data_IF_019847558207
#
_entry.id   IF_019847558207
#
_cell.length_a   1.000
_cell.length_b   1.000
_cell.length_c   1.000
_cell.angle_alpha   90.00
_cell.angle_beta   90.00
_cell.angle_gamma   90.00
#
_symmetry.space_group_name_H-M   'P 1'
#
loop_
_entity.id
_entity.type
_entity.pdbx_description
1 polymer ?
#
# COMPACT_ATOMS: atom_id res chain seq x y z
N UNK A 1 14.53 1.39 -10.48
CA UNK A 1 13.92 2.12 -9.06
C UNK A 1 14.49 1.32 -8.04
N UNK A 2 15.04 1.95 -6.71
CA UNK A 2 14.52 1.50 -5.52
C UNK A 2 13.21 1.58 -4.73
N UNK A 3 12.63 0.52 -5.35
CA UNK A 3 11.81 0.02 -3.98
C UNK A 3 12.01 0.48 -2.30
N UNK A 4 11.16 1.80 -1.72
CA UNK A 4 10.76 2.16 -0.95
C UNK A 4 9.72 1.73 -0.11
N UNK A 5 9.82 0.44 1.00
CA UNK A 5 8.84 0.24 1.54
C UNK A 5 8.68 1.23 2.77
N UNK A 6 9.59 2.17 3.25
CA UNK A 6 9.90 2.98 3.96
C UNK A 6 10.03 4.52 3.75
N UNK A 7 8.78 5.51 4.37
CA UNK A 7 9.37 6.84 3.75
C UNK A 7 8.91 7.74 5.32
N UNK A 8 9.67 8.72 5.82
CA UNK A 8 9.26 9.39 6.58
C UNK A 8 8.96 11.14 6.26
N UNK A 9 7.86 11.41 6.77
CA UNK A 9 7.02 12.65 5.71
C UNK A 9 6.98 13.30 7.50
N UNK A 10 6.66 14.76 6.77
CA UNK A 10 6.83 16.12 7.60
C UNK A 10 5.56 16.38 7.42
N UNK A 11 4.60 16.56 8.18
CA UNK A 11 2.96 17.46 8.39
C UNK A 11 2.97 18.41 8.99
N UNK A 12 2.31 19.71 7.99
CA UNK A 12 1.71 20.56 8.78
C UNK A 12 0.44 20.92 8.19
N UNK A 13 -0.38 20.92 9.38
CA UNK A 13 -1.72 21.26 9.26
C UNK A 13 -1.54 23.00 9.44
N UNK A 14 -2.85 23.46 8.45
CA UNK A 14 -2.97 25.10 8.55
C UNK A 14 -3.35 25.36 9.61
N UNK A 15 -2.31 26.53 9.99
CA UNK A 15 -2.93 27.81 11.27
C UNK A 15 -4.47 28.06 11.16
N UNK A 16 -5.21 28.50 11.97
CA UNK A 16 -6.44 29.04 12.06
C UNK A 16 -6.34 31.21 11.80
N UNK A 17 -7.27 31.46 11.52
CA UNK A 17 -7.00 32.80 11.01
C UNK A 17 -7.20 33.51 12.20
N UNK A 18 -6.87 34.51 12.17
CA UNK A 18 -6.94 35.86 13.30
C UNK A 18 -8.38 36.30 13.83
N UNK A 19 -9.27 36.21 14.85
CA UNK A 19 -9.93 37.01 14.74
C UNK A 19 -9.79 38.57 14.35
N UNK A 20 -11.02 39.32 14.20
CA UNK A 20 -10.31 41.08 13.92
C UNK A 20 -11.01 41.74 15.19
N UNK A 21 -10.04 42.82 15.07
CA UNK A 21 -10.97 44.10 16.60
C UNK A 21 -10.69 44.94 15.29
N UNK A 22 -12.34 45.27 15.33
CA UNK A 22 -13.23 46.09 13.96
C UNK A 22 -14.30 47.10 15.30
N UNK A 23 -14.67 48.45 14.63
CA UNK A 23 -15.48 48.95 15.06
C UNK A 23 -16.12 49.58 13.74
N UNK A 24 -17.81 49.44 13.64
CA UNK A 24 -18.68 50.30 12.81
C UNK A 24 -17.67 51.53 12.78
N UNK A 25 -17.30 51.76 11.21
CA UNK A 25 -17.56 53.68 10.95
C UNK A 25 -18.51 53.82 10.02
N UNK A 26 -19.45 54.87 10.13
CA UNK A 26 -20.49 55.43 9.31
C UNK A 26 -20.40 57.00 9.63
N UNK A 27 -20.77 57.41 8.15
CA UNK A 27 -20.51 59.45 7.85
C UNK A 27 -21.59 59.61 9.20
N UNK A 28 -22.59 59.36 10.00
CA UNK A 28 -23.36 59.88 10.46
C UNK A 28 -24.05 58.94 11.69
N UNK A 29 -22.98 58.24 11.99
CA UNK A 29 -22.98 57.09 13.31
C UNK A 29 -21.40 57.93 14.09
N UNK A 30 -21.26 58.40 15.33
CA UNK A 30 -20.61 58.76 16.20
C UNK A 30 -19.59 57.75 16.69
N UNK A 31 -20.53 56.59 17.41
CA UNK A 31 -19.97 55.34 18.12
C UNK A 31 -20.49 54.03 17.33
N UNK A 32 -20.12 53.34 16.35
CA UNK A 32 -20.11 51.83 15.96
C UNK A 32 -19.98 51.21 16.52
N UNK A 33 -20.97 49.79 16.84
CA UNK A 33 -21.02 48.91 17.23
C UNK A 33 -19.43 48.16 17.07
N UNK A 34 -19.25 46.97 17.87
CA UNK A 34 -18.10 46.11 17.34
C UNK A 34 -18.48 45.01 16.37
N UNK A 35 -17.49 45.41 15.03
CA UNK A 35 -17.74 44.76 14.32
C UNK A 35 -16.93 43.48 13.26
N UNK A 36 -16.01 43.58 13.84
CA UNK A 36 -15.01 42.22 13.69
C UNK A 36 -15.09 41.12 13.72
N UNK A 37 -15.34 40.46 12.70
CA UNK A 37 -15.38 39.18 12.58
C UNK A 37 -14.29 37.91 12.70
N UNK A 38 -15.09 36.87 12.67
CA UNK A 38 -13.92 35.27 13.18
C UNK A 38 -13.16 35.08 12.16
N UNK A 39 -12.11 34.46 12.55
CA UNK A 39 -10.76 33.80 11.62
C UNK A 39 -11.74 32.71 11.52
N UNK A 40 -11.27 32.11 9.90
CA UNK A 40 -10.93 30.91 9.47
C UNK A 40 -10.40 29.58 10.13
N UNK A 41 -10.93 28.17 10.00
CA UNK A 41 -10.15 27.47 10.46
C UNK A 41 -9.06 27.13 9.40
N UNK A 42 -7.80 26.39 10.33
CA UNK A 42 -6.76 26.42 9.11
C UNK A 42 -7.03 24.41 8.11
N UNK A 43 -6.50 24.35 7.12
CA UNK A 43 -7.01 23.21 6.26
C UNK A 43 -6.14 21.87 7.72
N UNK A 44 -6.96 20.56 7.16
CA UNK A 44 -6.35 19.41 7.75
C UNK A 44 -5.47 18.90 6.74
N UNK A 45 -4.39 17.80 7.33
CA UNK A 45 -3.53 17.14 6.33
C UNK A 45 -4.49 15.42 6.77
N UNK A 46 -5.03 15.01 5.62
CA UNK A 46 -5.77 13.64 5.35
C UNK A 46 -4.56 12.71 4.76
N UNK A 47 -4.10 11.74 5.35
CA UNK A 47 -3.85 10.51 4.25
C UNK A 47 -5.53 9.52 3.87
N UNK A 48 -5.34 9.28 2.64
CA UNK A 48 -6.22 8.35 1.89
C UNK A 48 -5.35 7.42 1.34
N UNK A 49 -5.97 6.27 1.65
CA UNK A 49 -5.34 4.86 0.83
C UNK A 49 -5.84 4.58 -0.82
N UNK A 50 -5.33 4.40 -1.77
CA UNK A 50 -5.64 4.12 -2.99
C UNK A 50 -5.11 2.92 -3.67
N UNK A 51 -5.59 2.17 -4.01
CA UNK A 51 -5.74 0.92 -5.03
C UNK A 51 -4.16 0.94 -6.33
N UNK A 52 -4.42 2.94 -6.75
CA UNK A 52 -3.82 3.11 -7.45
C UNK A 52 -2.10 3.35 -7.56
N UNK A 53 -1.37 3.20 -6.35
CA UNK A 53 -0.48 3.17 -5.96
C UNK A 53 -0.05 1.65 -5.30
N UNK A 54 1.22 1.91 -6.07
CA UNK A 54 2.02 0.32 -5.39
C UNK A 54 3.10 0.49 -4.56
N UNK A 55 3.57 2.06 -4.42
CA UNK A 55 4.82 2.34 -3.96
C UNK A 55 4.92 3.63 -3.29
N UNK A 56 5.71 3.84 -1.80
CA UNK A 56 5.82 4.90 -1.26
C UNK A 56 7.37 5.87 -1.85
N UNK A 57 7.70 5.07 -3.47
CA UNK A 57 8.80 6.39 -4.08
C UNK A 57 8.89 7.43 -4.22
N UNK A 58 7.50 8.27 -4.12
CA UNK A 58 7.26 9.54 -4.57
C UNK A 58 7.35 10.07 -3.02
N UNK A 59 7.47 9.47 -2.15
CA UNK A 59 7.93 10.42 -0.75
C UNK A 59 9.20 10.53 -0.28
N UNK A 60 9.81 10.10 -1.31
CA UNK A 60 11.46 10.15 -0.97
C UNK A 60 12.00 12.02 -1.67
N UNK A 61 11.40 12.31 -2.50
CA UNK A 61 11.45 13.25 -3.63
C UNK A 61 10.14 14.84 -2.30
N UNK A 62 9.41 14.45 -2.24
CA UNK A 62 8.57 15.18 -1.30
C UNK A 62 7.89 14.90 -0.16
N UNK A 63 8.87 15.17 0.70
CA UNK A 63 9.11 14.79 2.16
C UNK A 63 8.00 15.73 3.53
N UNK A 64 7.34 16.87 2.88
CA UNK A 64 7.32 17.93 3.26
C UNK A 64 5.59 18.22 2.49
N UNK A 65 4.69 18.17 3.41
CA UNK A 65 3.32 18.46 3.15
C UNK A 65 2.50 19.56 4.01
N UNK A 66 1.65 20.47 3.48
CA UNK A 66 1.21 21.54 4.18
C UNK A 66 -0.39 21.64 3.69
N UNK A 67 -0.73 21.83 4.68
CA UNK A 67 -1.78 21.95 4.52
C UNK A 67 -2.60 23.82 4.39
N UNK A 68 -3.27 24.00 3.92
CA UNK A 68 -3.63 26.00 3.88
C UNK A 68 -4.55 26.58 5.10
N UNK A 69 -3.29 27.67 5.23
CA UNK A 69 -3.81 28.47 6.42
C UNK A 69 -5.38 28.91 6.50
N UNK A 70 -6.18 29.31 7.81
CA UNK A 70 -7.47 30.11 7.53
C UNK A 70 -7.10 31.45 7.35
N UNK A 71 -7.84 31.97 7.06
CA UNK A 71 -7.70 33.55 6.59
C UNK A 71 -8.62 34.39 7.59
N UNK A 72 -7.62 35.86 7.86
CA UNK A 72 -8.44 36.57 9.26
C UNK A 72 -9.53 36.67 9.21
N UNK A 73 -10.35 37.10 10.04
CA UNK A 73 -11.81 37.97 10.05
C UNK A 73 -11.27 39.36 9.58
N UNK A 74 -11.92 39.97 9.02
CA UNK A 74 -12.05 41.16 8.92
C UNK A 74 -13.41 42.26 9.44
N UNK A 75 -13.35 43.39 9.52
CA UNK A 75 -14.47 44.71 9.70
C UNK A 75 -15.63 44.31 8.68
N UNK A 76 -16.79 44.89 9.41
CA UNK A 76 -18.34 44.51 9.02
C UNK A 76 -18.86 43.31 9.06
N UNK A 77 -18.24 42.50 10.29
CA UNK A 77 -18.54 41.65 10.89
C UNK A 77 -18.01 40.12 9.33
N UNK A 78 -17.27 40.43 8.78
CA UNK A 78 -16.80 39.43 7.36
C UNK A 78 -15.83 38.19 8.18
N UNK A 79 -16.37 37.06 8.52
CA UNK A 79 -15.49 35.49 8.87
C UNK A 79 -14.53 35.73 7.33
N UNK A 80 -13.38 34.84 8.41
CA UNK A 80 -12.55 34.23 6.94
C UNK A 80 -12.69 33.53 6.30
N UNK A 81 -12.57 33.06 5.33
CA UNK A 81 -12.78 31.47 4.54
C UNK A 81 -11.40 30.51 5.45
N UNK A 82 -12.26 29.33 5.55
CA UNK A 82 -11.19 28.12 5.67
C UNK A 82 -10.40 27.81 4.85
N UNK A 83 -9.00 27.31 5.37
CA UNK A 83 -7.67 26.59 4.65
C UNK A 83 -8.11 25.32 4.06
N UNK A 84 -8.14 25.05 2.95
CA UNK A 84 -8.17 23.80 2.30
C UNK A 84 -7.25 22.96 2.46
N UNK A 85 -7.95 21.65 2.96
CA UNK A 85 -6.95 20.45 3.62
C UNK A 85 -6.19 19.90 2.37
N UNK A 86 -4.74 19.60 3.29
CA UNK A 86 -3.75 18.64 2.07
C UNK A 86 -4.05 17.13 1.83
N UNK A 87 -4.39 16.77 1.02
CA UNK A 87 -5.23 15.42 0.73
C UNK A 87 -3.41 14.20 0.13
N UNK A 88 -2.89 13.90 0.68
CA UNK A 88 -2.26 12.37 0.67
C UNK A 88 -2.52 11.52 0.33
N UNK A 89 -2.17 11.08 -0.66
CA UNK A 89 -2.84 9.62 -1.40
C UNK A 89 -1.77 8.59 -1.37
N UNK A 90 -1.60 7.87 -0.78
CA UNK A 90 -1.15 6.70 0.04
C UNK A 90 -1.26 5.20 -0.65
N UNK A 91 0.12 4.07 -0.89
CA UNK A 91 -0.83 2.69 -1.30
C UNK A 91 -1.98 2.58 0.08
N UNK A 92 -2.26 1.27 -0.81
CA UNK A 92 -3.46 0.37 0.04
C UNK A 92 -2.40 -0.32 0.71
N UNK A 93 -3.16 -0.57 1.76
CA UNK A 93 -1.63 -1.42 2.95
C UNK A 93 -0.86 -0.46 4.06
N UNK A 94 -1.02 0.55 3.50
CA UNK A 94 -0.25 1.10 4.42
C UNK A 94 -0.37 1.97 5.93
N UNK A 95 0.72 1.07 6.46
CA UNK A 95 0.87 1.32 8.27
C UNK A 95 0.97 3.07 8.59
N UNK A 96 0.57 3.90 9.43
CA UNK A 96 0.99 5.16 9.29
C UNK A 96 1.72 5.33 11.30
N UNK A 97 3.12 5.38 11.59
CA UNK A 97 3.36 5.27 12.73
C UNK A 97 3.98 6.80 13.06
N UNK A 98 3.69 7.18 14.29
CA UNK A 98 3.89 8.52 14.72
C UNK A 98 5.66 8.48 14.71
N UNK A 99 6.54 8.88 14.52
CA UNK A 99 8.02 9.00 14.47
C UNK A 99 8.80 8.99 15.74
N UNK A 100 8.37 9.72 16.42
CA UNK A 100 9.24 9.75 18.02
C UNK A 100 8.89 9.31 18.62
N UNK A 101 7.37 8.42 18.77
CA UNK A 101 6.73 7.42 20.03
C UNK A 101 6.74 6.10 19.00
N UNK A 102 7.01 5.96 17.93
CA UNK A 102 6.63 4.54 17.27
C UNK A 102 5.77 4.21 17.76
N UNK A 103 4.39 4.56 18.11
CA UNK A 103 3.08 4.17 18.04
C UNK A 103 2.37 4.29 16.61
N UNK A 104 1.92 2.95 16.25
CA UNK A 104 0.85 2.75 15.25
C UNK A 104 -0.11 3.50 15.51
N UNK A 105 -0.72 4.76 14.66
CA UNK A 105 -1.49 5.33 14.68
C UNK A 105 -2.94 4.89 13.97
N UNK A 106 -2.58 4.57 12.30
CA UNK A 106 -3.86 3.94 11.65
C UNK A 106 -3.26 3.14 10.47
N UNK A 107 -3.56 2.00 10.83
CA UNK A 107 -3.55 0.77 9.18
C UNK A 107 -4.32 1.13 8.35
N UNK A 108 -3.95 1.44 7.66
CA UNK A 108 -4.73 2.05 6.05
C UNK A 108 -4.94 0.92 4.63
N UNK A 109 -6.00 -0.03 5.50
CA UNK A 109 -5.94 -1.43 4.49
C UNK A 109 -6.60 -1.75 3.40
N UNK A 110 -8.00 -0.68 3.61
CA UNK A 110 -8.72 -0.47 2.25
C UNK A 110 -8.50 0.42 1.36
N UNK A 111 -9.25 0.30 -0.05
CA UNK A 111 -9.28 1.66 -0.86
C UNK A 111 -10.30 2.72 -0.03
N UNK A 112 -9.70 3.54 -0.91
CA UNK A 112 -10.35 5.17 -0.32
C UNK A 112 -10.44 5.18 1.20
N UNK A 113 -10.02 4.43 2.04
CA UNK A 113 -9.97 4.87 3.72
C UNK A 113 -9.08 6.40 4.12
N UNK A 114 -9.87 6.89 4.44
CA UNK A 114 -8.95 8.60 4.77
C UNK A 114 -8.67 8.35 6.62
N UNK A 115 -7.56 8.55 6.64
CA UNK A 115 -6.99 9.47 8.24
C UNK A 115 -6.85 10.48 8.14
N UNK A 116 -7.38 11.23 9.32
CA UNK A 116 -6.78 12.78 9.40
C UNK A 116 -5.80 13.02 10.35
N UNK A 117 -4.50 12.62 9.79
CA UNK A 117 -3.10 12.76 10.82
C UNK A 117 -2.71 13.77 11.35
N UNK A 118 -3.00 15.30 10.72
CA UNK A 118 -2.95 16.43 11.34
C UNK A 118 -4.05 17.13 11.28
N UNK A 119 -4.25 18.00 13.00
CA UNK A 119 -5.59 18.73 12.40
C UNK A 119 -5.56 19.89 12.32
N UNK A 120 -6.31 20.93 11.56
CA UNK A 120 -6.15 22.60 11.23
C UNK A 120 -6.20 22.90 12.76
N UNK A 121 -5.52 24.30 12.66
CA UNK A 121 -5.83 25.24 13.64
C UNK A 121 -6.94 25.81 14.00
N UNK A 122 -7.88 26.38 15.32
CA UNK A 122 -8.58 26.65 15.52
C UNK A 122 -9.06 28.20 14.95
N UNK A 123 -10.32 29.06 14.08
CA UNK A 123 -10.47 30.20 13.81
C UNK A 123 -10.35 30.82 15.44
N UNK A 124 -9.81 31.78 15.00
CA UNK A 124 -9.74 32.99 15.82
C UNK A 124 -11.01 33.65 15.69
N UNK A 125 -11.11 34.41 17.03
CA UNK A 125 -12.61 35.21 17.71
C UNK A 125 -12.86 36.31 17.74
N UNK A 126 -13.05 37.02 16.67
CA UNK A 126 -13.64 39.05 16.40
C UNK A 126 -14.23 39.58 17.65
N UNK A 127 -13.96 40.75 18.04
CA UNK A 127 -14.47 41.26 19.18
C UNK A 127 -15.94 41.34 19.09
N UNK A 128 -16.65 40.93 17.95
CA UNK A 128 -17.96 40.77 17.78
C UNK A 128 -18.67 40.16 18.80
N UNK A 129 -18.25 38.94 18.41
CA UNK A 129 -18.61 38.02 19.85
C UNK A 129 -18.38 37.86 21.69
N UNK A 130 -17.55 39.02 21.45
CA UNK A 130 -17.30 39.09 23.13
C UNK A 130 -18.69 40.49 23.71
N UNK A 131 -18.98 41.37 22.44
CA UNK A 131 -20.14 42.15 22.64
C UNK A 131 -21.61 41.17 23.85
N UNK A 132 -21.76 42.34 25.31
CA UNK A 132 -22.48 41.81 25.98
C UNK A 132 -23.28 43.16 26.38
N UNK A 133 -24.78 42.79 27.23
CA UNK A 133 -25.14 43.67 28.09
C UNK A 133 -24.24 44.76 29.00
N UNK A 134 -23.34 44.57 29.41
CA UNK A 134 -22.68 45.39 30.66
C UNK A 134 -21.30 44.97 29.78
N UNK A 135 -20.61 44.91 28.51
CA UNK A 135 -19.70 45.48 27.69
C UNK A 135 -19.96 45.53 26.21
N UNK A 136 -20.68 46.89 25.98
CA UNK A 136 -20.91 47.14 24.68
C UNK A 136 -20.06 47.81 23.34
N UNK A 137 -18.59 47.74 23.84
CA UNK A 137 -17.21 48.22 23.05
C UNK A 137 -16.13 47.25 23.51
N UNK A 138 -16.20 45.71 23.57
CA UNK A 138 -15.38 44.78 23.32
C UNK A 138 -14.19 44.85 23.12
N UNK A 139 -12.73 45.22 23.45
CA UNK A 139 -11.56 45.44 22.62
C UNK A 139 -10.80 43.67 22.73
N UNK A 140 -11.35 42.90 22.86
CA UNK A 140 -10.70 41.53 22.94
C UNK A 140 -11.28 40.86 21.96
N UNK A 141 -9.68 40.29 21.47
CA UNK A 141 -9.93 39.62 20.36
C UNK A 141 -9.14 37.81 20.48
N UNK A 142 -9.96 36.57 20.06
CA UNK A 142 -8.74 35.84 20.27
C UNK A 142 -7.95 35.28 18.86
N UNK A 143 -6.71 35.15 18.82
CA UNK A 143 -6.09 34.69 17.75
C UNK A 143 -6.58 33.16 17.38
N UNK A 144 -6.47 32.73 15.96
CA UNK A 144 -6.19 31.21 15.79
C UNK A 144 -5.35 30.39 16.28
N UNK A 145 -5.91 29.62 16.70
CA UNK A 145 -4.63 28.34 16.89
C UNK A 145 -4.24 27.53 15.58
N UNK A 146 -2.85 27.41 16.55
CA UNK A 146 -1.59 26.92 15.69
C UNK A 146 -2.48 25.40 15.21
N UNK A 147 -1.93 24.73 14.08
CA UNK A 147 -2.25 23.42 13.55
C UNK A 147 -0.96 22.46 14.06
N UNK A 148 -1.60 21.48 13.26
CA UNK A 148 -0.75 20.29 14.19
C UNK A 148 0.17 20.19 13.48
N UNK A 149 1.66 19.95 13.74
CA UNK A 149 2.76 19.57 13.02
C UNK A 149 3.49 18.18 13.72
N UNK A 150 3.60 17.51 12.85
CA UNK A 150 4.34 16.39 13.69
C UNK A 150 4.87 15.76 12.01
N UNK A 151 5.84 14.72 12.10
CA UNK A 151 6.45 13.97 11.21
C UNK A 151 5.78 12.15 11.46
N UNK A 152 5.58 11.43 10.43
CA UNK A 152 4.72 10.43 10.40
C UNK A 152 6.10 9.41 9.64
N UNK A 153 6.25 7.89 9.91
CA UNK A 153 6.73 7.27 9.32
C UNK A 153 5.83 6.34 8.61
N UNK A 154 6.36 6.15 7.26
CA UNK A 154 4.79 5.15 6.17
C UNK A 154 5.63 4.36 6.15
N UNK A 155 5.04 2.84 6.49
CA UNK A 155 5.49 1.38 6.10
C UNK A 155 4.53 1.01 5.20
N UNK A 156 4.62 -0.02 4.24
CA UNK A 156 3.87 -0.24 3.12
C UNK A 156 3.99 -1.92 3.12
N UNK A 157 2.73 -2.13 3.97
CA UNK A 157 2.95 -3.98 4.31
C UNK A 157 2.57 -4.77 3.33
N UNK A 158 2.51 -4.09 2.36
CA UNK A 158 2.16 -5.20 0.82
C UNK A 158 3.48 -5.89 0.84
N UNK A 159 3.88 -7.07 0.66
CA UNK A 159 4.82 -7.94 0.09
C UNK A 159 5.24 -8.26 -1.09
N UNK A 160 3.98 -8.58 -1.73
CA UNK A 160 4.03 -9.07 -3.07
C UNK A 160 2.42 -9.42 -3.70
N UNK A 161 2.16 -9.06 -4.96
CA UNK A 161 1.00 -9.16 -5.64
C UNK A 161 0.84 -10.57 -6.07
N UNK A 162 2.07 -11.38 -6.60
CA UNK A 162 2.03 -12.99 -6.70
C UNK A 162 2.80 -13.62 -6.03
N UNK A 163 2.84 -14.72 -5.47
CA UNK A 163 3.45 -15.87 -4.93
C UNK A 163 4.13 -16.65 -5.43
N UNK A 164 5.12 -17.22 -5.71
CA UNK A 164 5.94 -18.44 -6.24
C UNK A 164 5.43 -19.88 -5.12
N UNK A 165 4.72 -20.72 -6.03
CA UNK A 165 4.56 -22.38 -4.87
C UNK A 165 5.69 -23.10 -5.76
N UNK A 166 6.19 -23.94 -5.34
CA UNK A 166 6.17 -25.33 -6.05
C UNK A 166 7.56 -25.92 -4.78
N UNK A 167 8.05 -27.70 -5.10
CA UNK A 167 9.15 -28.12 -4.54
C UNK A 167 10.25 -27.21 -5.01
N UNK A 168 11.49 -27.89 -3.54
CA UNK A 168 12.24 -27.44 -3.89
C UNK A 168 12.89 -27.89 -5.56
N UNK A 169 14.01 -26.60 -5.74
CA UNK A 169 14.67 -27.10 -7.20
C UNK A 169 13.70 -26.70 -8.48
N UNK A 170 12.18 -27.20 -8.10
CA UNK A 170 11.39 -26.55 -9.45
C UNK A 170 11.56 -25.45 -10.57
N UNK A 171 12.73 -24.75 -9.60
CA UNK A 171 13.12 -23.43 -10.60
C UNK A 171 12.59 -22.16 -10.31
N UNK A 172 11.90 -21.98 -9.03
CA UNK A 172 11.04 -20.80 -8.58
C UNK A 172 12.42 -19.66 -8.38
N UNK A 173 13.58 -19.91 -7.91
CA UNK A 173 14.53 -18.20 -7.89
C UNK A 173 15.09 -18.01 -9.01
N UNK A 174 15.36 -19.22 -10.15
CA UNK A 174 15.55 -18.94 -10.82
C UNK A 174 14.73 -18.06 -11.99
N UNK A 175 13.63 -18.79 -12.19
CA UNK A 175 12.26 -17.86 -12.76
C UNK A 175 12.46 -16.36 -12.04
N UNK A 176 12.26 -16.33 -10.97
CA UNK A 176 12.28 -15.04 -10.17
C UNK A 176 13.26 -14.26 -10.71
N UNK A 177 14.64 -14.52 -10.46
CA UNK A 177 15.83 -14.15 -11.16
C UNK A 177 15.58 -13.61 -12.59
N UNK A 178 15.02 -14.25 -13.45
CA UNK A 178 14.58 -13.87 -15.06
C UNK A 178 13.62 -13.03 -15.06
N UNK A 179 12.61 -12.99 -14.27
CA UNK A 179 11.54 -11.79 -14.91
C UNK A 179 11.33 -10.87 -14.03
N UNK A 180 12.27 -10.91 -12.84
CA UNK A 180 12.49 -9.53 -12.31
C UNK A 180 13.63 -8.32 -13.09
N UNK A 181 13.13 -7.15 -13.09
CA UNK A 181 13.68 -6.12 -13.43
C UNK A 181 15.26 -5.26 -13.17
N UNK A 182 14.93 -5.99 -11.73
CA UNK A 182 16.33 -5.95 -11.15
C UNK A 182 16.76 -6.48 -10.65
N UNK A 183 18.03 -7.28 -9.63
CA UNK A 183 18.44 -8.36 -9.28
C UNK A 183 17.64 -8.87 -8.03
N UNK A 184 16.90 -10.00 -7.48
CA UNK A 184 16.45 -10.50 -6.63
C UNK A 184 16.72 -9.68 -5.43
N UNK A 185 16.07 -8.91 -4.74
CA UNK A 185 16.27 -8.67 -3.57
C UNK A 185 16.13 -9.32 -2.09
N UNK A 186 16.98 -9.54 -1.60
CA UNK A 186 16.87 -10.68 0.14
C UNK A 186 16.15 -9.19 0.97
N UNK A 187 14.80 -9.59 1.69
CA UNK A 187 14.24 -8.40 1.98
C UNK A 187 14.03 -8.81 3.45
N UNK A 188 15.05 -7.96 4.56
CA UNK A 188 14.91 -8.18 5.77
C UNK A 188 13.92 -7.88 6.53
N UNK A 189 12.51 -8.56 6.83
CA UNK A 189 11.32 -7.70 7.14
C UNK A 189 11.63 -8.16 8.85
N UNK A 190 11.32 -7.67 9.67
CA UNK A 190 11.18 -7.93 10.98
C UNK A 190 10.48 -8.76 11.64
N UNK A 191 9.69 -9.56 11.09
CA UNK A 191 8.81 -10.41 11.54
C UNK A 191 9.17 -11.93 10.07
N UNK A 192 10.10 -12.39 9.40
CA UNK A 192 10.11 -12.94 8.44
C UNK A 192 11.36 -13.78 9.81
N UNK A 193 11.41 -14.70 9.71
CA UNK A 193 12.48 -15.76 10.06
C UNK A 193 12.82 -16.26 8.78
N UNK A 194 12.82 -16.22 7.69
CA UNK A 194 13.41 -17.06 6.56
C UNK A 194 13.16 -15.59 5.34
N UNK A 195 14.31 -14.93 4.85
CA UNK A 195 14.05 -14.11 4.14
C UNK A 195 13.63 -14.25 2.68
N UNK A 196 12.77 -13.65 1.81
CA UNK A 196 11.52 -13.99 0.96
C UNK A 196 12.81 -13.38 0.01
N UNK A 197 13.07 -13.90 -1.03
CA UNK A 197 13.60 -13.57 -2.32
C UNK A 197 12.27 -12.82 -2.95
N UNK A 198 12.43 -11.40 -3.07
CA UNK A 198 11.71 -10.36 -3.91
C UNK A 198 12.12 -10.03 -5.21
N UNK A 199 11.10 -10.04 -6.02
CA UNK A 199 11.51 -9.45 -7.91
C UNK A 199 10.59 -8.14 -8.10
N UNK A 200 11.01 -7.33 -8.87
CA UNK A 200 9.87 -6.82 -9.48
C UNK A 200 9.58 -7.15 -10.80
N UNK A 201 8.84 -6.94 -11.21
CA UNK A 201 8.34 -7.31 -12.95
C UNK A 201 8.00 -6.10 -13.92
N UNK A 202 8.74 -5.55 -14.89
CA UNK A 202 8.07 -4.62 -15.23
C UNK A 202 7.67 -5.35 -16.61
N UNK A 203 6.60 -4.87 -16.91
CA UNK A 203 5.89 -4.76 -17.85
C UNK A 203 5.83 -4.12 -19.65
N UNK A 204 6.62 -2.61 -18.38
CA UNK A 204 6.68 -1.55 -19.40
C UNK A 204 5.30 -1.04 -19.65
N UNK A 205 5.23 0.44 -19.98
CA UNK A 205 4.20 1.39 -19.92
C UNK A 205 3.98 2.24 -18.76
N UNK A 206 5.13 1.93 -17.27
CA UNK A 206 4.69 2.31 -16.10
C UNK A 206 4.01 1.25 -15.12
N UNK A 207 3.82 0.13 -16.07
CA UNK A 207 3.38 -1.08 -15.55
C UNK A 207 4.00 -1.67 -14.57
N UNK A 208 4.25 -2.04 -13.11
CA UNK A 208 4.95 -3.21 -12.60
C UNK A 208 4.28 -4.10 -11.40
N UNK A 209 4.43 -5.16 -11.11
CA UNK A 209 4.20 -5.68 -9.63
C UNK A 209 5.15 -6.75 -9.28
N UNK A 210 4.69 -7.04 -8.04
CA UNK A 210 5.75 -7.45 -6.95
C UNK A 210 5.74 -9.02 -7.26
N UNK A 211 6.69 -9.80 -7.12
CA UNK A 211 6.62 -11.42 -7.22
C UNK A 211 7.71 -11.71 -6.21
N UNK A 212 6.99 -12.13 -5.12
CA UNK A 212 7.75 -13.37 -3.85
C UNK A 212 7.57 -14.91 -4.24
N UNK A 213 9.44 -14.95 -4.10
CA UNK A 213 9.49 -17.02 -3.87
C UNK A 213 9.31 -17.15 -2.63
N UNK A 214 7.96 -17.76 -2.19
CA UNK A 214 7.69 -18.43 -1.41
C UNK A 214 8.57 -19.25 -0.72
N UNK A 215 9.66 -19.17 0.39
CA UNK A 215 10.69 -20.41 0.63
C UNK A 215 9.91 -21.58 0.68
N UNK A 216 9.81 -22.74 0.91
CA UNK A 216 9.45 -23.87 1.27
C UNK A 216 8.55 -23.79 2.16
N UNK A 217 6.97 -24.56 1.80
CA UNK A 217 6.41 -24.63 2.85
C UNK A 217 7.00 -25.75 3.84
N UNK A 218 8.09 -25.59 4.79
CA UNK A 218 9.29 -25.97 4.71
C UNK A 218 8.86 -27.24 6.25
N UNK A 219 9.27 -28.78 6.10
CA UNK A 219 9.44 -29.04 6.75
C UNK A 219 10.09 -28.81 8.35
N UNK A 220 9.45 -28.39 9.50
CA UNK A 220 9.28 -27.88 10.21
C UNK A 220 8.41 -26.84 10.58
N UNK A 221 7.45 -26.80 9.88
CA UNK A 221 6.36 -25.77 10.40
C UNK A 221 5.27 -26.45 11.22
N UNK A 222 5.14 -27.57 11.51
CA UNK A 222 4.60 -28.43 12.36
C UNK A 222 4.93 -28.77 13.72
N UNK A 223 6.19 -28.29 14.00
CA UNK A 223 6.60 -28.76 15.36
C UNK A 223 7.11 -27.62 16.01
N UNK A 224 6.91 -26.29 15.70
CA UNK A 224 6.88 -25.04 16.54
C UNK A 224 7.27 -23.88 16.56
N UNK A 225 6.90 -23.11 16.96
CA UNK A 225 6.84 -21.62 17.07
C UNK A 225 6.42 -20.74 16.09
N UNK A 226 5.41 -20.01 16.13
CA UNK A 226 4.52 -19.15 15.34
C UNK A 226 5.07 -18.33 14.58
N UNK A 227 6.16 -18.36 13.92
CA UNK A 227 6.65 -17.56 12.67
C UNK A 227 6.48 -17.93 11.49
N UNK A 228 5.98 -18.88 10.93
CA UNK A 228 5.76 -19.66 9.56
C UNK A 228 3.98 -18.65 9.83
N UNK A 229 3.24 -18.75 10.70
CA UNK A 229 1.61 -18.14 10.52
C UNK A 229 1.94 -16.51 10.24
N UNK A 230 2.89 -16.22 10.84
CA UNK A 230 2.80 -14.61 10.15
C UNK A 230 3.44 -14.17 9.30
N UNK A 231 4.59 -14.90 8.34
CA UNK A 231 4.68 -14.54 7.19
C UNK A 231 3.56 -15.03 5.73
N UNK A 232 2.98 -16.32 6.19
CA UNK A 232 1.75 -16.86 5.55
C UNK A 232 0.68 -16.04 5.58
N UNK A 233 0.44 -14.94 6.58
CA UNK A 233 -0.79 -14.01 6.85
C UNK A 233 -0.06 -12.66 5.83
N UNK A 234 0.55 -12.64 5.92
CA UNK A 234 1.25 -11.27 4.96
C UNK A 234 0.96 -12.25 3.14
N UNK A 235 1.54 -13.06 3.42
CA UNK A 235 1.54 -14.07 2.13
C UNK A 235 -0.25 -14.02 1.24
N UNK A 236 -1.23 -14.04 2.38
CA UNK A 236 -2.62 -13.83 2.24
C UNK A 236 -2.95 -12.63 1.71
N UNK A 237 -2.13 -11.86 1.45
CA UNK A 237 -2.81 -10.85 1.27
C UNK A 237 -2.15 -10.84 -0.66
N UNK A 238 -1.27 -11.97 -1.20
CA UNK A 238 -1.20 -12.33 -2.82
C UNK A 238 -2.37 -12.69 -3.60
N UNK A 239 -2.57 -11.67 -4.60
CA UNK A 239 -3.65 -11.69 -5.52
C UNK A 239 -3.54 -13.07 -6.38
N UNK A 240 -2.60 -13.31 -6.90
CA UNK A 240 -2.26 -14.75 -7.45
C UNK A 240 -1.40 -15.79 -7.24
N UNK A 241 -2.15 -16.67 -6.61
CA UNK A 241 -0.44 -17.86 -6.50
C UNK A 241 -0.01 -18.65 -8.03
N UNK A 242 1.49 -18.98 -8.10
CA UNK A 242 1.99 -19.25 -9.37
C UNK A 242 2.78 -20.78 -8.74
N UNK A 243 2.16 -21.63 -9.28
CA UNK A 243 2.37 -23.24 -9.18
C UNK A 243 3.56 -23.70 -9.89
N UNK A 244 4.21 -23.44 -9.70
CA UNK A 244 6.31 -23.76 -10.58
C UNK A 244 6.16 -25.11 -10.29
N UNK A 245 6.05 -26.06 -11.07
CA UNK A 245 6.34 -27.31 -11.11
C UNK A 245 7.48 -27.87 -12.46
N UNK A 246 8.29 -28.59 -12.08
CA UNK A 246 9.70 -29.01 -12.97
C UNK A 246 8.66 -29.79 -13.95
N UNK A 247 8.61 -29.78 -14.98
CA UNK A 247 8.21 -31.01 -16.28
C UNK A 247 9.36 -32.18 -16.18
N UNK A 248 9.98 -32.43 -15.87
CA UNK A 248 11.30 -33.40 -16.14
C UNK A 248 12.07 -33.75 -14.41
N UNK A 249 10.91 -33.36 -13.67
CA UNK A 249 11.70 -34.01 -12.39
C UNK A 249 12.55 -35.41 -12.35
N UNK A 250 13.89 -35.01 -12.37
CA UNK A 250 15.15 -35.74 -11.97
C UNK A 250 15.11 -37.02 -10.91
N UNK A 251 14.13 -36.22 -9.75
CA UNK A 251 13.93 -37.27 -8.81
C UNK A 251 12.85 -37.87 -9.09
N UNK A 252 12.58 -38.50 -9.81
CA UNK A 252 11.81 -39.87 -9.85
C UNK A 252 10.27 -39.37 -9.63
N UNK A 253 9.61 -38.24 -9.50
CA UNK A 253 7.90 -37.81 -9.09
C UNK A 253 7.43 -37.55 -11.00
N UNK A 254 6.34 -37.63 -10.66
CA UNK A 254 5.35 -37.21 -11.60
C UNK A 254 5.01 -35.76 -11.51
N UNK A 255 4.70 -34.95 -12.26
CA UNK A 255 4.40 -32.97 -12.11
C UNK A 255 3.36 -33.64 -11.58
N UNK A 256 1.90 -34.29 -12.06
CA UNK A 256 0.99 -34.65 -10.74
C UNK A 256 1.05 -34.45 -9.49
N UNK A 257 1.98 -35.65 -8.99
CA UNK A 257 2.45 -35.71 -7.69
C UNK A 257 2.97 -34.43 -7.01
N UNK A 258 3.88 -33.76 -7.64
CA UNK A 258 4.54 -32.31 -7.07
C UNK A 258 3.54 -31.53 -6.44
N UNK A 259 2.18 -31.40 -7.90
CA UNK A 259 1.24 -30.49 -7.30
C UNK A 259 0.15 -31.20 -6.30
N UNK A 260 0.18 -32.34 -6.39
CA UNK A 260 -0.75 -32.70 -5.01
C UNK A 260 -0.21 -32.97 -4.03
N UNK A 261 1.22 -33.05 -3.75
CA UNK A 261 1.96 -32.45 -2.76
C UNK A 261 1.98 -31.01 -2.27
N UNK A 262 2.35 -30.33 -2.65
CA UNK A 262 1.88 -28.69 -2.63
C UNK A 262 0.44 -28.55 -2.24
N UNK A 263 -0.55 -29.12 -2.78
CA UNK A 263 -1.73 -29.14 -2.42
C UNK A 263 -1.86 -29.30 -1.17
N UNK A 264 -1.93 -30.48 -0.81
CA UNK A 264 -2.38 -30.98 0.62
C UNK A 264 -1.52 -30.18 1.99
N UNK A 265 0.15 -29.84 1.37
CA UNK A 265 0.54 -28.72 2.32
C UNK A 265 0.01 -27.71 2.40
N UNK A 266 -0.48 -26.73 1.31
CA UNK A 266 -1.24 -25.92 1.37
C UNK A 266 -2.08 -26.22 2.79
N UNK A 267 -3.46 -27.12 1.91
CA UNK A 267 -4.55 -27.27 3.13
C UNK A 267 -4.07 -27.81 4.23
N UNK A 268 -2.91 -28.02 4.82
CA UNK A 268 -2.75 -28.58 6.17
C UNK A 268 -2.14 -27.56 6.75
N UNK A 269 -1.88 -25.95 6.25
CA UNK A 269 -1.83 -25.10 7.14
C UNK A 269 -2.62 -23.88 6.84
N UNK A 270 -3.28 -23.50 5.57
CA UNK A 270 -3.88 -22.07 5.65
C UNK A 270 -5.27 -22.68 4.79
N UNK A 271 -6.53 -23.06 5.22
CA UNK A 271 -7.79 -23.43 4.12
C UNK A 271 -8.21 -22.49 3.45
N UNK A 272 -7.80 -20.93 3.65
CA UNK A 272 -8.39 -19.79 2.86
C UNK A 272 -7.20 -19.80 2.00
N UNK A 273 -5.77 -19.80 2.06
CA UNK A 273 -5.13 -19.86 1.23
C UNK A 273 -5.18 -20.69 -0.38
N UNK A 274 -5.90 -22.29 0.10
CA UNK A 274 -6.31 -23.24 -1.06
C UNK A 274 -7.26 -22.99 -1.72
N UNK A 275 -7.90 -22.01 -1.38
CA UNK A 275 -8.93 -21.46 -2.31
C UNK A 275 -8.46 -20.16 -3.19
N UNK A 276 -7.46 -19.75 -2.83
CA UNK A 276 -6.96 -18.43 -3.97
C UNK A 276 -6.75 -19.28 -5.62
N UNK A 277 -6.84 -18.17 -5.82
CA UNK A 277 -6.75 -18.41 -8.02
C UNK A 277 -5.37 -18.39 -7.80
N UNK A 278 -4.96 -19.74 -8.58
CA UNK A 278 -3.72 -20.28 -8.70
C UNK A 278 -3.46 -21.01 -10.15
N UNK A 279 -2.25 -20.77 -11.09
CA UNK A 279 -2.02 -20.82 -12.20
C UNK A 279 -0.90 -22.06 -12.04
N UNK A 280 -0.64 -22.90 -13.32
CA UNK A 280 -0.07 -23.87 -13.48
C UNK A 280 1.21 -23.26 -14.13
N UNK A 281 2.24 -23.76 -13.40
CA UNK A 281 3.46 -23.03 -14.70
C UNK A 281 4.81 -24.16 -14.59
N UNK A 282 4.43 -24.69 -15.69
CA UNK A 282 5.59 -26.39 -15.96
C UNK A 282 6.69 -25.64 -16.66
N UNK A 283 7.80 -25.53 -15.71
CA UNK A 283 9.22 -25.26 -16.34
C UNK A 283 9.93 -26.16 -16.01
N UNK A 284 11.50 -25.47 -17.29
CA UNK A 284 12.60 -26.56 -17.97
C UNK A 284 12.16 -27.32 -18.79
N UNK A 285 11.13 -26.70 -19.83
CA UNK A 285 10.78 -27.24 -20.59
C UNK A 285 12.27 -27.30 -22.07
N UNK A 286 12.94 -26.75 -21.48
CA UNK A 286 14.55 -26.74 -22.89
C UNK A 286 14.93 -27.66 -22.34
N UNK A 287 14.56 -28.70 -21.42
CA UNK A 287 14.96 -29.95 -21.40
C UNK A 287 14.58 -31.43 -22.25
N UNK A 288 13.18 -31.17 -22.92
CA UNK A 288 12.59 -32.00 -23.35
C UNK A 288 12.19 -31.65 -25.08
N UNK A 289 11.33 -32.12 -26.09
CA UNK A 289 11.25 -32.25 -27.29
C UNK A 289 10.10 -31.48 -26.89
N UNK A 290 8.90 -30.59 -27.72
CA UNK A 290 7.91 -29.79 -27.51
C UNK A 290 6.87 -30.46 -27.41
N UNK A 291 7.09 -31.89 -28.41
CA UNK A 291 6.10 -32.70 -28.49
C UNK A 291 5.89 -33.66 -27.19
N UNK A 292 6.83 -33.97 -26.61
CA UNK A 292 6.76 -35.10 -25.28
C UNK A 292 6.67 -33.98 -24.16
N UNK A 293 6.41 -32.81 -23.99
CA UNK A 293 6.37 -31.49 -22.94
C UNK A 293 4.62 -31.57 -22.79
N UNK A 294 4.56 -31.38 -24.42
CA UNK A 294 2.86 -31.62 -24.20
C UNK A 294 2.26 -32.70 -24.16
N UNK A 295 2.51 -33.66 -24.35
CA UNK A 295 1.85 -34.96 -23.92
C UNK A 295 1.47 -35.29 -22.27
N UNK A 296 2.99 -34.70 -21.37
CA UNK A 296 3.06 -34.44 -19.99
C UNK A 296 2.49 -33.55 -19.59
N UNK A 297 1.90 -32.62 -20.20
CA UNK A 297 1.22 -31.08 -19.98
C UNK A 297 -0.47 -32.25 -19.65
N UNK A 298 -0.90 -32.33 -20.96
CA UNK A 298 -2.27 -32.97 -21.67
C UNK A 298 -2.74 -34.36 -20.45
N UNK A 299 -1.70 -34.56 -19.84
CA UNK A 299 -1.56 -35.99 -18.89
C UNK A 299 -1.95 -35.45 -17.61
N UNK A 300 -1.45 -34.64 -17.09
CA UNK A 300 -1.12 -33.74 -15.91
C UNK A 300 -2.55 -33.22 -15.60
N UNK A 301 -3.06 -32.24 -16.55
CA UNK A 301 -4.01 -31.52 -17.02
C UNK A 301 -5.17 -32.34 -16.69
N UNK A 302 -5.27 -33.04 -17.59
CA UNK A 302 -6.40 -34.24 -17.34
C UNK A 302 -6.33 -35.29 -15.80
N UNK A 303 -5.48 -35.58 -14.96
CA UNK A 303 -5.49 -36.16 -14.13
C UNK A 303 -5.80 -35.07 -13.02
N UNK A 304 -5.40 -33.91 -13.21
CA UNK A 304 -5.39 -32.82 -12.19
C UNK A 304 -7.12 -32.20 -12.35
N UNK A 305 -7.58 -32.32 -13.24
CA UNK A 305 -9.17 -31.73 -13.80
C UNK A 305 -8.63 -30.37 -14.02
N UNK A 306 -7.64 -29.90 -14.46
CA UNK A 306 -7.26 -28.11 -13.92
C UNK A 306 -8.17 -27.54 -15.64
N UNK A 307 -8.60 -26.45 -15.00
CA UNK A 307 -9.25 -25.51 -15.51
C UNK A 307 -8.93 -23.86 -15.77
N UNK A 308 -7.97 -23.90 -14.23
CA UNK A 308 -7.35 -22.31 -14.61
C UNK A 308 -6.59 -22.73 -15.63
N UNK A 309 -5.64 -21.24 -15.77
CA UNK A 309 -4.38 -21.10 -17.17
C UNK A 309 -3.10 -21.93 -16.08
N UNK A 310 -2.63 -22.46 -17.53
CA UNK A 310 -1.31 -22.71 -17.32
C UNK A 310 -0.54 -22.23 -18.29
N UNK A 311 1.15 -22.21 -18.21
CA UNK A 311 2.19 -22.15 -18.63
C UNK A 311 3.09 -23.22 -19.28
N UNK A 312 3.95 -22.91 -20.17
CA UNK A 312 5.27 -23.69 -20.33
C UNK A 312 6.33 -22.66 -20.36
N UNK A 313 7.20 -22.73 -19.87
CA UNK A 313 8.14 -21.49 -19.33
C UNK A 313 9.36 -22.30 -19.10
N UNK A 314 10.49 -22.11 -19.55
CA UNK A 314 11.86 -21.97 -19.20
C UNK A 314 12.51 -20.77 -18.46
N UNK A 315 12.57 -21.08 -16.73
CA UNK A 315 13.40 -19.90 -16.27
C UNK A 315 14.77 -20.09 -16.62
N UNK A 316 15.29 -20.72 -17.78
CA UNK A 316 16.99 -20.36 -17.86
C UNK A 316 16.78 -19.56 -19.24
N UNK A 317 15.87 -20.48 -20.16
CA UNK A 317 16.05 -20.10 -21.50
C UNK A 317 15.04 -18.16 -21.48
N UNK A 318 13.99 -18.49 -20.78
CA UNK A 318 13.13 -17.01 -20.85
C UNK A 318 12.16 -17.57 -21.68
N UNK A 319 11.78 -18.63 -22.67
CA UNK A 319 10.93 -18.85 -23.24
C UNK A 319 9.99 -19.16 -22.65
N UNK A 320 8.41 -18.30 -22.98
CA UNK A 320 7.21 -18.41 -22.20
C UNK A 320 7.22 -17.32 -21.05
N UNK A 321 8.26 -16.62 -20.43
CA UNK A 321 8.33 -15.87 -19.58
C UNK A 321 7.16 -14.70 -19.53
N UNK A 322 7.42 -13.87 -20.76
CA UNK A 322 7.06 -12.54 -21.03
C UNK A 322 5.76 -12.87 -21.13
N UNK A 323 5.07 -13.87 -22.19
CA UNK A 323 3.75 -13.64 -22.13
C UNK A 323 2.69 -14.17 -20.98
N UNK A 324 3.87 -14.90 -19.90
CA UNK A 324 2.93 -15.10 -18.61
C UNK A 324 2.84 -14.14 -17.77
N UNK A 325 3.97 -13.41 -17.96
CA UNK A 325 3.98 -11.95 -17.09
C UNK A 325 2.78 -10.66 -17.65
N UNK A 326 2.69 -10.61 -19.44
CA UNK A 326 1.79 -10.03 -19.88
C UNK A 326 0.24 -9.87 -19.20
N UNK A 327 0.42 -11.74 -19.38
CA UNK A 327 -1.11 -12.23 -18.78
C UNK A 327 -1.55 -12.20 -17.22
N UNK A 328 -0.11 -12.13 -16.69
CA UNK A 328 -0.47 -12.00 -14.80
C UNK A 328 -1.12 -10.59 -14.61
N UNK A 329 -0.55 -9.75 -15.55
CA UNK A 329 -0.78 -8.30 -15.11
C UNK A 329 -1.79 -8.08 -15.81
N UNK A 330 -2.37 -8.61 -16.91
CA UNK A 330 -3.94 -8.32 -17.18
C UNK A 330 -4.69 -8.89 -16.33
N UNK A 331 -4.60 -9.84 -15.66
CA UNK A 331 -5.34 -10.80 -14.52
C UNK A 331 -5.69 -9.97 -12.92
N UNK A 332 -4.25 -9.19 -12.89
CA UNK A 332 -4.28 -7.91 -11.89
C UNK A 332 -4.95 -7.10 -11.84
N UNK A 333 -4.83 -6.14 -13.35
CA UNK A 333 -5.50 -5.05 -13.51
C UNK A 333 -6.89 -5.40 -14.06
N UNK A 334 -7.41 -6.41 -14.49
CA UNK A 334 -8.91 -6.59 -14.44
C UNK A 334 -9.85 -6.88 -13.24
N UNK A 335 -9.06 -7.28 -12.16
CA UNK A 335 -9.83 -7.62 -10.71
C UNK A 335 -10.32 -6.03 -10.20
N UNK A 336 -9.34 -5.17 -10.64
CA UNK A 336 -9.47 -3.36 -10.54
C UNK A 336 -11.02 -2.67 -11.23
N UNK A 337 -11.06 -3.57 -11.73
CA UNK A 337 -12.47 -2.92 -12.58
C UNK A 337 -13.70 -3.55 -12.17
#
# INVERSE_FOLDING_TARGET
>A
MKFVDEAVIALQAGNGGHGCLSFLREKFVPKGGPDGGDGGRGGNVVLRATSDLNTLADFRYTRKFSAENGSGGAGRNRTGAAGKDCVILVPSGTLVYAEHTQELLVDLDSDGKEFTVAVGGRGGVGNARFKSSVNQAPRRTIPGGEGDRLSVRLELQVLADVGLLGLPNAGKSTLLSRISAARPKIADYPFTTLYPHLGVVDIGQGAAFVVADIPGLIEGAAEGAGLGVQFLRHLSRTRLLLHIVDINDVSGGTPQSAVETIVRELEGFDPELSTRDRWLVFNKVDTLDPSAAAEIVEETRSALKWDRPWFLISGVSGQGCAEMCQKIWHELDDDHA
#
